data_IF_851000973783
#
_entry.id   IF_851000973783
#
_cell.length_a   1.000
_cell.length_b   1.000
_cell.length_c   1.000
_cell.angle_alpha   90.00
_cell.angle_beta   90.00
_cell.angle_gamma   90.00
#
_symmetry.space_group_name_H-M   'P 1'
#
loop_
_entity.id
_entity.type
_entity.pdbx_description
1 polymer ?
#
# COMPACT_ATOMS: atom_id res chain seq x y z
N UNK A 1 20.48 -42.68 -24.11
CA UNK A 1 20.17 -41.71 -24.99
C UNK A 1 18.98 -41.90 -25.25
N UNK A 2 18.15 -40.44 -24.22
CA UNK A 2 18.65 -39.06 -24.48
C UNK A 2 18.15 -38.40 -23.65
N UNK A 3 19.05 -37.42 -22.95
CA UNK A 3 18.93 -36.19 -21.75
C UNK A 3 17.65 -35.13 -22.52
N UNK A 4 17.22 -34.50 -21.40
CA UNK A 4 16.77 -33.07 -21.45
C UNK A 4 15.86 -32.61 -20.28
N UNK A 5 16.90 -31.54 -19.87
CA UNK A 5 16.23 -30.78 -18.43
C UNK A 5 16.48 -29.81 -18.99
N UNK A 6 14.94 -28.63 -18.61
CA UNK A 6 14.87 -27.56 -18.90
C UNK A 6 13.74 -27.07 -17.76
N UNK A 7 14.13 -27.35 -16.61
CA UNK A 7 14.35 -25.49 -16.27
C UNK A 7 14.41 -24.80 -17.01
N UNK A 8 13.89 -23.28 -15.85
CA UNK A 8 13.34 -22.20 -16.11
C UNK A 8 12.12 -21.80 -16.72
N UNK A 9 11.24 -21.46 -15.50
CA UNK A 9 10.67 -20.64 -15.33
C UNK A 9 10.66 -19.58 -14.44
N UNK A 10 11.72 -18.51 -14.25
CA UNK A 10 12.20 -17.61 -13.50
C UNK A 10 10.98 -16.92 -13.74
N UNK A 11 10.07 -16.63 -12.92
CA UNK A 11 8.74 -15.19 -13.34
C UNK A 11 9.32 -13.75 -12.67
N UNK A 12 10.25 -13.67 -14.08
CA UNK A 12 10.35 -11.91 -14.26
C UNK A 12 10.53 -11.02 -12.85
N UNK A 13 11.68 -10.56 -12.89
CA UNK A 13 12.21 -9.59 -11.99
C UNK A 13 11.43 -8.74 -13.18
N UNK A 14 10.43 -8.07 -12.78
CA UNK A 14 10.07 -6.66 -13.01
C UNK A 14 10.79 -5.58 -12.16
N UNK A 15 11.23 -4.79 -12.76
CA UNK A 15 11.85 -3.75 -12.35
C UNK A 15 10.62 -3.02 -11.63
N UNK A 16 10.75 -2.98 -10.18
CA UNK A 16 9.36 -2.46 -9.36
C UNK A 16 9.34 -1.08 -9.44
N UNK A 17 8.93 -0.27 -10.59
CA UNK A 17 8.06 1.18 -10.62
C UNK A 17 7.19 0.89 -9.19
N UNK A 18 7.42 2.46 -8.54
CA UNK A 18 6.29 2.44 -7.10
C UNK A 18 5.20 2.55 -8.28
N UNK A 19 4.43 1.58 -7.17
CA UNK A 19 2.94 1.10 -6.99
C UNK A 19 2.32 1.76 -7.13
N UNK A 20 2.21 2.86 -8.05
CA UNK A 20 1.30 4.32 -8.57
C UNK A 20 1.35 4.03 -9.81
N UNK A 21 0.79 2.80 -10.28
CA UNK A 21 0.85 2.12 -11.31
C UNK A 21 -0.34 2.67 -11.88
N UNK A 22 -1.31 3.18 -11.40
CA UNK A 22 -2.61 3.81 -11.78
C UNK A 22 -3.91 2.37 -12.36
N UNK A 23 -3.00 1.07 -11.64
CA UNK A 23 -4.14 -0.06 -12.00
C UNK A 23 -5.95 0.79 -11.02
N UNK A 24 -6.97 0.01 -12.34
CA UNK A 24 -8.23 0.24 -11.96
C UNK A 24 -8.84 -0.75 -11.20
N UNK A 25 -8.32 -1.49 -10.97
CA UNK A 25 -8.38 -3.26 -9.71
C UNK A 25 -7.69 -2.45 -8.33
N UNK A 26 -8.50 -3.26 -7.23
CA UNK A 26 -8.38 -2.91 -5.98
C UNK A 26 -8.47 -4.15 -5.32
N UNK A 27 -7.22 -4.71 -4.81
CA UNK A 27 -8.04 -5.70 -3.46
C UNK A 27 -8.74 -5.53 -2.88
N UNK A 28 -9.77 -5.89 -2.20
CA UNK A 28 -10.73 -5.96 -1.21
C UNK A 28 -10.73 -6.65 -0.70
N UNK A 29 -11.02 -6.65 0.99
CA UNK A 29 -10.72 -7.42 2.13
C UNK A 29 -12.17 -7.40 2.84
N UNK A 30 -13.09 -8.05 2.35
CA UNK A 30 -14.41 -8.72 3.55
C UNK A 30 -14.70 -9.15 4.10
N UNK A 31 -14.20 -9.39 5.51
CA UNK A 31 -14.09 -9.89 6.97
C UNK A 31 -12.53 -11.31 6.23
N UNK A 32 -13.58 -12.53 6.13
CA UNK A 32 -13.06 -13.60 5.91
C UNK A 32 -12.51 -13.90 4.18
N UNK A 33 -13.43 -12.84 3.34
CA UNK A 33 -13.38 -13.01 2.27
C UNK A 33 -12.71 -12.08 0.92
N UNK A 34 -11.81 -12.32 -0.16
CA UNK A 34 -11.06 -11.55 -0.64
C UNK A 34 -11.62 -11.48 -2.11
N UNK A 35 -11.75 -9.91 -2.86
CA UNK A 35 -12.13 -10.21 -3.85
C UNK A 35 -11.29 -8.60 -4.69
N UNK A 36 -11.20 -8.77 -6.51
CA UNK A 36 -11.29 -7.97 -6.66
C UNK A 36 -12.34 -7.19 -7.38
N UNK A 37 -11.94 -5.78 -7.32
CA UNK A 37 -13.00 -4.82 -7.58
C UNK A 37 -12.47 -3.56 -8.13
N UNK A 38 -13.24 -2.74 -9.15
CA UNK A 38 -12.69 -1.56 -10.09
C UNK A 38 -12.75 -0.28 -9.14
N UNK A 39 -11.85 0.63 -9.40
CA UNK A 39 -11.73 1.41 -8.44
C UNK A 39 -12.53 2.51 -8.09
N UNK A 40 -12.97 2.88 -9.30
CA UNK A 40 -14.61 3.03 -9.71
C UNK A 40 -15.69 3.42 -8.25
N UNK A 41 -15.88 2.01 -7.76
CA UNK A 41 -16.83 1.39 -6.98
C UNK A 41 -16.14 2.50 -5.30
N UNK A 42 -14.83 2.86 -5.20
CA UNK A 42 -14.16 3.31 -4.25
C UNK A 42 -14.11 4.71 -4.12
N UNK A 43 -14.87 5.51 -5.67
CA UNK A 43 -14.70 6.64 -5.87
C UNK A 43 -15.14 7.75 -5.30
N UNK A 44 -16.40 7.78 -4.65
CA UNK A 44 -17.18 8.35 -3.77
C UNK A 44 -16.27 8.43 -2.29
N UNK A 45 -15.67 7.31 -1.94
CA UNK A 45 -14.74 7.70 -0.87
C UNK A 45 -13.85 8.95 -0.44
N UNK A 46 -13.85 9.56 0.76
CA UNK A 46 -13.17 10.82 0.87
C UNK A 46 -11.55 10.00 0.64
N UNK A 47 -11.38 9.22 1.07
CA UNK A 47 -9.91 8.22 0.58
C UNK A 47 -10.17 7.53 -0.18
N UNK A 48 -9.70 7.35 -1.39
CA UNK A 48 -9.97 6.33 -2.78
C UNK A 48 -8.38 5.93 -3.14
N UNK A 49 -8.61 4.91 -4.57
CA UNK A 49 -7.75 4.32 -4.71
C UNK A 49 -6.76 5.64 -5.35
N UNK A 50 -7.00 6.61 -6.09
CA UNK A 50 -6.57 7.77 -6.40
C UNK A 50 -5.95 8.70 -5.62
N UNK A 51 -6.47 8.87 -4.19
CA UNK A 51 -5.52 10.11 -3.29
C UNK A 51 -4.87 8.88 -2.57
N UNK A 52 -5.30 7.64 -2.32
CA UNK A 52 -4.59 7.64 -1.19
C UNK A 52 -3.10 7.43 -0.86
N UNK A 53 -1.99 7.30 -1.55
CA UNK A 53 -0.94 7.24 -1.53
C UNK A 53 -0.45 9.38 -1.75
N UNK A 54 -0.71 10.03 -1.84
CA UNK A 54 -0.87 11.59 -1.22
C UNK A 54 -0.96 11.42 0.16
N UNK A 55 -1.96 10.66 0.51
CA UNK A 55 -1.96 10.36 2.41
C UNK A 55 -1.10 10.33 3.11
N UNK A 56 -0.29 9.18 2.51
CA UNK A 56 0.60 8.03 3.13
C UNK A 56 1.76 9.47 2.76
N UNK A 57 2.11 9.55 2.12
CA UNK A 57 3.29 10.41 1.57
C UNK A 57 3.45 11.61 2.05
N UNK A 58 2.26 12.77 2.56
CA UNK A 58 2.35 13.57 2.92
C UNK A 58 2.25 13.10 4.89
N UNK A 59 1.54 11.87 4.69
CA UNK A 59 2.15 11.60 6.87
C UNK A 59 3.41 10.98 7.04
N UNK A 60 4.11 10.25 5.94
CA UNK A 60 5.79 9.81 6.64
C UNK A 60 6.55 11.74 6.07
N UNK A 61 6.29 12.21 5.90
CA UNK A 61 6.88 13.53 5.22
C UNK A 61 6.75 14.42 6.23
N UNK A 62 5.42 14.69 7.07
CA UNK A 62 5.21 15.19 8.33
C UNK A 62 5.40 14.70 9.74
N UNK A 63 5.99 13.41 9.64
CA UNK A 63 6.83 12.11 10.98
C UNK A 63 7.95 13.36 10.84
N UNK A 64 8.22 13.20 12.06
CA UNK A 64 9.64 13.32 12.87
C UNK A 64 10.82 12.39 11.98
N UNK A 65 11.62 13.08 11.22
CA UNK A 65 12.60 12.60 10.44
C UNK A 65 12.45 11.52 9.11
N UNK A 66 11.09 11.81 9.42
CA UNK A 66 10.64 10.66 7.62
C UNK A 66 10.51 11.43 5.90
N UNK A 67 11.12 10.50 5.59
CA UNK A 67 11.12 10.82 4.13
C UNK A 67 10.77 9.77 3.02
N UNK A 68 9.54 9.75 2.37
CA UNK A 68 8.30 9.26 1.81
C UNK A 68 9.83 8.71 0.64
N UNK A 69 10.23 9.60 -0.51
CA UNK A 69 11.38 9.30 -1.13
C UNK A 69 11.92 7.81 -0.90
N UNK A 70 12.66 7.85 0.30
CA UNK A 70 12.82 6.61 0.56
C UNK A 70 12.49 5.19 1.20
N UNK A 71 11.20 5.34 0.66
CA UNK A 71 10.00 4.18 0.52
C UNK A 71 9.18 3.59 -0.70
N UNK A 72 9.79 2.68 -0.41
CA UNK A 72 9.13 1.69 -1.67
C UNK A 72 7.54 1.10 -1.58
N UNK A 73 6.41 2.05 -1.54
CA UNK A 73 5.12 1.46 -1.47
C UNK A 73 4.55 0.36 -2.66
N UNK A 74 3.76 -0.84 -1.68
CA UNK A 74 3.49 -1.84 -2.96
C UNK A 74 2.02 -0.84 -2.90
N UNK A 75 0.96 -1.62 -3.76
CA UNK A 75 -0.42 -0.97 -4.44
C UNK A 75 -1.11 -1.63 -3.21
N UNK A 76 -2.43 -0.48 -2.95
CA UNK A 76 -3.29 0.11 -1.75
C UNK A 76 -3.85 -1.11 -1.92
N UNK A 77 -4.31 -1.96 -1.05
CA UNK A 77 -5.54 -2.74 -0.35
C UNK A 77 -7.01 -1.78 0.15
N UNK A 78 -8.23 -1.99 0.10
CA UNK A 78 -9.25 -1.61 0.89
C UNK A 78 -9.66 -2.85 1.69
N UNK A 79 -9.46 -2.06 2.61
CA UNK A 79 -10.58 -3.17 3.63
C UNK A 79 -11.68 -2.92 4.11
N UNK A 80 -13.18 -3.66 3.78
CA UNK A 80 -14.46 -2.70 4.23
C UNK A 80 -15.11 -3.11 5.41
N UNK A 81 -14.07 -2.88 6.35
CA UNK A 81 -14.16 -2.86 7.79
C UNK A 81 -14.71 -1.30 8.32
N UNK A 82 -15.42 -1.54 9.41
CA UNK A 82 -16.21 0.07 9.39
C UNK A 82 -16.47 0.92 8.58
N UNK A 83 -16.22 2.35 8.34
CA UNK A 83 -16.65 3.24 7.06
C UNK A 83 -15.27 2.72 6.12
N UNK A 84 -14.47 1.81 5.84
CA UNK A 84 -13.48 1.51 5.02
C UNK A 84 -12.03 2.09 5.13
N UNK A 85 -11.07 1.28 4.66
CA UNK A 85 -10.08 1.73 5.32
C UNK A 85 -8.98 1.08 4.39
N UNK A 86 -7.85 1.82 4.32
CA UNK A 86 -6.83 1.63 3.04
C UNK A 86 -5.52 1.06 3.61
N UNK A 87 -5.55 0.10 3.36
CA UNK A 87 -3.64 -0.91 3.91
C UNK A 87 -2.84 -0.83 2.77
N UNK A 88 -1.53 0.11 2.99
CA UNK A 88 -0.33 0.06 2.36
C UNK A 88 0.54 -0.96 2.86
N UNK A 89 1.36 -1.76 2.54
CA UNK A 89 2.40 -2.50 2.51
C UNK A 89 3.63 -1.84 1.68
N UNK A 90 4.77 -1.41 2.50
CA UNK A 90 6.01 -0.94 2.12
C UNK A 90 7.60 -1.16 2.33
N UNK A 91 8.48 -1.17 2.25
CA UNK A 91 9.88 -1.77 2.44
C UNK A 91 10.43 -0.31 2.08
N UNK A 92 11.82 0.06 3.15
CA UNK A 92 12.81 0.94 2.67
C UNK A 92 12.99 0.66 1.14
N UNK A 93 13.79 1.31 0.62
CA UNK A 93 14.68 1.51 -0.82
C UNK A 93 15.60 1.21 -0.51
N UNK A 94 16.47 1.03 0.50
CA UNK A 94 17.93 0.74 1.38
C UNK A 94 18.32 -0.97 1.56
N UNK A 95 16.63 -1.73 1.62
CA UNK A 95 16.02 -2.83 1.59
C UNK A 95 16.24 -3.68 2.74
N UNK A 96 16.20 -2.41 3.86
CA UNK A 96 16.18 -2.89 5.50
C UNK A 96 15.44 -2.27 6.04
N UNK A 97 14.67 -3.27 6.47
CA UNK A 97 12.90 -2.48 7.47
C UNK A 97 11.95 -2.87 6.34
N UNK A 98 10.52 -2.95 6.86
CA UNK A 98 9.19 -2.77 6.38
C UNK A 98 8.43 -2.17 6.81
N UNK A 99 7.04 -1.22 6.59
CA UNK A 99 6.19 -0.75 7.18
C UNK A 99 4.95 -1.43 6.91
N UNK A 100 3.83 -0.73 7.38
CA UNK A 100 2.55 -0.78 7.25
C UNK A 100 1.99 0.68 7.43
N UNK A 101 1.00 0.76 6.53
CA UNK A 101 0.08 1.72 6.08
C UNK A 101 -1.07 1.64 6.71
N UNK A 102 -2.13 2.35 7.83
CA UNK A 102 -3.65 2.42 7.58
C UNK A 102 -3.73 3.39 6.70
N UNK A 103 -4.86 3.72 5.93
CA UNK A 103 -5.54 5.62 6.34
C UNK A 103 -6.96 5.26 6.41
N UNK A 104 -7.35 5.78 7.12
CA UNK A 104 -9.04 6.04 7.77
C UNK A 104 -9.27 6.85 6.48
N UNK A 105 -10.87 6.82 6.72
CA UNK A 105 -11.54 7.93 5.54
C UNK A 105 -12.07 9.03 6.39
N UNK A 106 -11.14 9.43 7.87
CA UNK A 106 -10.90 11.01 8.11
C UNK A 106 -10.10 11.18 7.91
N UNK A 107 -8.70 10.97 7.22
CA UNK A 107 -6.94 11.38 6.55
C UNK A 107 -6.54 11.05 7.88
N UNK A 108 -6.61 10.54 8.98
CA UNK A 108 -5.71 9.91 10.02
C UNK A 108 -5.12 8.80 9.16
N UNK A 109 -3.73 8.73 8.89
CA UNK A 109 -2.82 7.76 8.94
C UNK A 109 -2.34 7.14 9.71
N UNK A 110 -1.97 5.70 10.08
CA UNK A 110 -1.31 5.29 11.18
C UNK A 110 -0.26 4.68 10.48
N UNK A 111 1.18 4.59 10.78
CA UNK A 111 2.18 4.00 10.73
C UNK A 111 2.92 2.64 11.29
N UNK A 112 3.09 2.10 11.23
CA UNK A 112 3.68 0.96 11.86
C UNK A 112 5.02 0.13 11.46
N UNK A 113 6.00 -0.07 12.19
CA UNK A 113 7.05 -0.88 11.66
C UNK A 113 6.66 -2.48 11.21
N UNK A 114 6.87 -3.10 10.56
CA UNK A 114 6.81 -4.51 9.88
C UNK A 114 5.20 -4.85 9.38
N UNK A 115 4.51 -5.66 9.70
CA UNK A 115 3.20 -6.43 9.61
C UNK A 115 2.11 -5.87 10.41
N UNK A 116 1.99 -4.74 10.71
CA UNK A 116 1.56 -4.26 11.93
C UNK A 116 1.91 -4.60 13.20
N UNK A 117 3.36 -4.79 13.74
CA UNK A 117 4.07 -5.35 14.69
C UNK A 117 3.25 -3.66 15.84
N UNK A 118 4.09 -2.78 15.83
CA UNK A 118 4.37 -1.55 15.94
C UNK A 118 4.01 -0.35 15.64
N UNK A 119 3.11 0.04 15.88
CA UNK A 119 3.02 1.53 15.74
C UNK A 119 3.96 2.52 16.19
N UNK A 120 4.49 3.28 14.97
CA UNK A 120 5.60 3.76 15.10
C UNK A 120 4.95 5.73 14.96
N UNK A 121 4.39 5.45 14.55
CA UNK A 121 3.42 7.05 14.16
C UNK A 121 2.21 7.29 13.53
N UNK A 122 1.44 8.24 13.96
CA UNK A 122 -0.23 8.64 13.79
C UNK A 122 0.15 9.71 13.07
N UNK A 123 -0.47 10.21 11.88
CA UNK A 123 -0.45 11.65 11.52
C UNK A 123 -1.97 11.85 10.54
N UNK A 124 -2.65 13.05 11.04
CA UNK A 124 -3.78 13.71 10.79
C UNK A 124 -3.94 14.90 9.45
N UNK A 125 -4.04 13.79 8.26
CA UNK A 125 -3.22 14.70 7.33
C UNK A 125 -4.66 15.08 6.23
N UNK A 126 -4.84 16.36 5.85
CA UNK A 126 -5.90 16.76 5.36
C UNK A 126 -5.31 17.89 3.96
N UNK A 127 -5.69 16.53 2.93
CA UNK A 127 -5.46 17.34 1.84
C UNK A 127 -6.80 18.48 1.17
N UNK A 128 -6.25 19.12 0.51
CA UNK A 128 -6.27 20.50 0.08
C UNK A 128 -7.55 20.02 -1.25
#
# INVERSE_FOLDING_TARGET
>A
MTNNVSDSNETQTAAQEEAKDGSDTVIVHEGSSERVANKEEFSDLRVNRDNVFDYVIAAVNQSDGGDASLIKFQQPEFSAQGNGLWNIAANNKSGVGAYTFIVNQDGTVSIYNGTMDEKIDEQKVNLK
#
